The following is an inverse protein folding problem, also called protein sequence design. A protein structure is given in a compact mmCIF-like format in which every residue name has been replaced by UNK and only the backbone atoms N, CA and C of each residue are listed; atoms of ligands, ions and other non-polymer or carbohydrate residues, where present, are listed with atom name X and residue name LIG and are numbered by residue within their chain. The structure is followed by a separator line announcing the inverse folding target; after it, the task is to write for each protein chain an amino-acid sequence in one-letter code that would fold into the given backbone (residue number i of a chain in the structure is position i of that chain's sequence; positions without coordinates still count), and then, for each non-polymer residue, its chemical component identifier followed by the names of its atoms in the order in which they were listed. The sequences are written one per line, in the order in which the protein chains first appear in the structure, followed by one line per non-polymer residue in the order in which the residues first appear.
data_IF_232333087366
#
_entry.id   IF_232333087366
#
_cell.length_a   1.000
_cell.length_b   1.000
_cell.length_c   1.000
_cell.angle_alpha   90.00
_cell.angle_beta   90.00
_cell.angle_gamma   90.00
#
_symmetry.space_group_name_H-M   'P 1'
#
loop_
_entity.id
_entity.type
_entity.pdbx_description
1 polymer ?
#
# COMPACT_ATOMS: atom_id res chain seq x y z
N UNK A 1 5.99 21.03 -5.23
CA UNK A 1 4.63 20.96 -5.58
C UNK A 1 3.91 22.21 -6.02
N UNK A 2 3.44 22.89 -4.90
CA UNK A 2 2.49 24.22 -4.23
C UNK A 2 2.80 24.89 -5.67
N UNK A 3 4.42 25.24 -5.66
CA UNK A 3 5.17 26.38 -6.77
C UNK A 3 4.77 25.95 -7.93
N UNK A 4 4.71 24.77 -8.76
CA UNK A 4 4.80 24.29 -9.81
C UNK A 4 3.06 24.20 -10.44
N UNK A 5 2.05 24.28 -9.36
CA UNK A 5 0.56 24.91 -9.86
C UNK A 5 0.47 26.21 -9.89
N UNK A 6 1.17 27.11 -9.05
CA UNK A 6 1.29 28.50 -8.91
C UNK A 6 1.73 29.03 -10.58
N UNK A 7 2.74 28.30 -10.54
CA UNK A 7 3.75 28.98 -11.91
C UNK A 7 2.96 28.44 -13.81
N UNK A 8 2.31 27.78 -13.25
CA UNK A 8 1.53 26.90 -14.18
C UNK A 8 0.06 27.79 -14.48
N UNK A 9 -0.69 28.17 -13.97
CA UNK A 9 -2.15 29.34 -13.16
C UNK A 9 -1.30 30.78 -13.75
N UNK A 10 -0.29 31.22 -13.33
CA UNK A 10 0.08 32.34 -13.96
C UNK A 10 0.97 32.51 -15.53
N UNK A 11 1.68 31.33 -15.61
CA UNK A 11 1.88 30.91 -17.62
C UNK A 11 0.06 30.96 -18.13
N UNK A 12 -0.85 30.71 -17.63
CA UNK A 12 -2.28 30.49 -18.03
C UNK A 12 -2.62 31.83 -18.39
N UNK A 13 -2.68 32.65 -17.15
CA UNK A 13 -3.42 33.99 -17.10
C UNK A 13 -2.50 35.08 -17.92
N UNK A 14 -1.21 34.84 -18.01
CA UNK A 14 -0.26 35.80 -18.81
C UNK A 14 -0.13 35.30 -20.28
N UNK A 15 -0.86 34.11 -20.94
CA UNK A 15 -0.92 33.63 -21.67
C UNK A 15 -2.53 34.22 -22.50
N UNK A 16 -3.09 34.18 -21.71
CA UNK A 16 -4.95 34.72 -22.21
C UNK A 16 -4.36 36.53 -21.97
N UNK A 17 -3.69 37.11 -21.08
CA UNK A 17 -3.53 38.90 -21.12
C UNK A 17 -2.91 39.14 -22.43
N UNK A 18 -1.91 38.26 -22.64
CA UNK A 18 -1.28 38.06 -23.92
C UNK A 18 -2.13 38.14 -25.45
N UNK A 19 -2.94 37.32 -25.35
CA UNK A 19 -3.88 36.59 -26.40
C UNK A 19 -5.25 37.86 -26.34
N UNK A 20 -5.32 38.62 -25.10
CA UNK A 20 -6.33 39.63 -25.16
C UNK A 20 -5.73 40.79 -26.19
N UNK A 21 -4.56 41.37 -25.48
CA UNK A 21 -3.72 42.46 -25.87
C UNK A 21 -3.63 42.21 -27.87
N UNK A 22 -3.20 40.76 -28.06
CA UNK A 22 -3.27 40.60 -29.45
C UNK A 22 -4.79 40.81 -30.18
N UNK A 23 -5.60 40.12 -29.91
CA UNK A 23 -6.91 40.73 -30.75
C UNK A 23 -7.26 42.07 -30.51
N UNK A 24 -7.27 42.68 -29.65
CA UNK A 24 -7.80 44.37 -29.81
C UNK A 24 -6.09 45.03 -31.34
N UNK A 25 -5.39 44.29 -31.23
CA UNK A 25 -4.40 44.87 -32.23
C UNK A 25 -5.20 44.59 -33.77
N UNK A 26 -5.52 43.35 -33.85
CA UNK A 26 -6.27 42.56 -34.92
C UNK A 26 -7.71 43.26 -34.78
N UNK A 27 -8.38 43.52 -34.65
CA UNK A 27 -9.49 44.31 -34.55
C UNK A 27 -9.37 45.78 -35.03
N UNK A 28 -8.41 46.61 -34.28
CA UNK A 28 -7.97 47.80 -34.68
C UNK A 28 -7.64 47.56 -36.25
N UNK A 29 -7.40 46.88 -36.82
CA UNK A 29 -6.22 47.02 -38.15
C UNK A 29 -7.65 46.47 -39.51
N UNK A 30 -8.80 46.12 -39.02
CA UNK A 30 -9.47 45.50 -40.14
C UNK A 30 -10.45 46.30 -40.56
N UNK A 31 -9.74 46.82 -41.37
CA UNK A 31 -10.65 47.60 -42.27
C UNK A 31 -11.85 46.70 -43.46
N UNK A 32 -12.88 46.21 -43.12
CA UNK A 32 -13.72 45.68 -44.29
C UNK A 32 -13.37 44.10 -44.11
N UNK A 33 -14.79 43.40 -44.38
CA UNK A 33 -15.03 42.35 -44.55
C UNK A 33 -15.59 41.44 -43.57
N UNK A 34 -16.48 41.36 -43.08
CA UNK A 34 -17.50 40.24 -42.10
C UNK A 34 -17.38 39.10 -41.89
N UNK A 35 -16.66 38.35 -43.01
CA UNK A 35 -16.76 36.94 -43.36
C UNK A 35 -15.07 36.52 -43.31
N UNK A 36 -14.14 37.23 -43.71
CA UNK A 36 -12.84 36.19 -43.26
C UNK A 36 -12.04 36.59 -42.25
N UNK A 37 -12.85 37.09 -41.18
CA UNK A 37 -11.99 37.53 -39.80
C UNK A 37 -12.44 35.93 -38.99
N UNK A 38 -13.32 35.05 -39.27
CA UNK A 38 -13.74 34.35 -38.53
C UNK A 38 -12.72 32.87 -38.86
N UNK A 39 -12.86 32.45 -40.00
CA UNK A 39 -12.20 30.93 -40.16
C UNK A 39 -10.83 31.01 -39.81
N UNK A 40 -9.63 32.96 -39.67
CA UNK A 40 -8.86 33.07 -38.69
C UNK A 40 -8.84 32.72 -37.22
N UNK A 41 -9.18 33.33 -37.13
CA UNK A 41 -9.66 33.45 -35.31
C UNK A 41 -10.00 31.81 -34.92
N UNK A 42 -10.77 31.08 -35.76
CA UNK A 42 -11.06 29.78 -35.59
C UNK A 42 -9.32 28.79 -35.34
N UNK A 43 -8.74 29.51 -36.57
CA UNK A 43 -7.70 28.00 -36.24
C UNK A 43 -6.60 28.50 -35.31
N UNK A 44 -6.51 30.24 -34.77
CA UNK A 44 -5.41 30.11 -33.88
C UNK A 44 -6.00 29.61 -32.53
N UNK A 45 -7.63 29.68 -32.14
CA UNK A 45 -8.02 29.14 -31.14
C UNK A 45 -8.18 27.30 -31.12
N UNK A 46 -8.61 27.37 -32.06
CA UNK A 46 -8.39 25.67 -32.32
C UNK A 46 -7.18 25.00 -31.23
N UNK A 47 -5.56 25.43 -31.00
CA UNK A 47 -5.38 24.31 -30.60
C UNK A 47 -5.49 25.09 -28.58
N UNK A 48 -6.00 25.93 -28.53
CA UNK A 48 -6.07 26.30 -27.44
C UNK A 48 -8.13 25.25 -26.15
N UNK A 49 -8.33 24.88 -27.56
CA UNK A 49 -9.70 24.11 -27.14
C UNK A 49 -9.60 22.79 -26.69
N UNK A 50 -8.03 22.76 -28.27
CA UNK A 50 -8.35 21.37 -27.70
C UNK A 50 -6.94 20.73 -26.79
N UNK A 51 -6.24 21.74 -26.30
CA UNK A 51 -5.33 21.70 -24.80
C UNK A 51 -6.35 22.04 -23.82
N UNK A 52 -7.80 22.63 -23.75
CA UNK A 52 -8.35 22.62 -22.67
C UNK A 52 -9.66 21.43 -22.67
N UNK A 53 -9.70 20.55 -23.57
CA UNK A 53 -10.56 19.55 -23.95
C UNK A 53 -10.20 18.30 -23.40
N UNK A 54 -7.99 18.37 -23.39
CA UNK A 54 -7.67 17.30 -23.32
C UNK A 54 -7.50 17.78 -21.50
N UNK A 55 -7.35 19.05 -21.17
CA UNK A 55 -7.00 18.92 -19.51
C UNK A 55 -8.74 19.00 -18.33
N UNK A 56 -9.86 18.70 -19.19
CA UNK A 56 -10.90 17.89 -18.94
C UNK A 56 -10.71 16.94 -18.88
N UNK A 57 -10.55 16.37 -19.74
CA UNK A 57 -10.72 14.71 -20.07
C UNK A 57 -9.37 14.18 -18.43
N UNK A 58 -8.57 14.97 -18.51
CA UNK A 58 -7.45 13.97 -17.59
C UNK A 58 -7.84 14.48 -16.24
N UNK A 59 -8.40 16.00 -16.04
CA UNK A 59 -9.05 16.06 -14.70
C UNK A 59 -10.28 15.34 -14.20
N UNK A 60 -10.95 14.36 -15.21
CA UNK A 60 -12.10 13.26 -14.91
C UNK A 60 -11.35 11.87 -14.44
N UNK A 61 -10.29 11.63 -15.84
CA UNK A 61 -9.26 10.48 -15.58
C UNK A 61 -8.67 10.30 -14.99
N UNK A 62 -7.93 11.66 -13.82
CA UNK A 62 -7.44 10.95 -13.00
C UNK A 62 -7.55 10.99 -11.86
N UNK A 63 -8.52 11.51 -11.33
CA UNK A 63 -9.96 10.88 -9.79
C UNK A 63 -9.81 9.48 -9.95
N UNK A 64 -10.63 9.33 -11.31
CA UNK A 64 -11.47 7.51 -11.64
C UNK A 64 -10.04 7.00 -11.23
N UNK A 65 -9.23 6.57 -11.94
CA UNK A 65 -7.79 6.19 -11.73
C UNK A 65 -7.20 6.01 -10.48
N UNK A 66 -7.52 6.99 -10.04
CA UNK A 66 -6.61 6.65 -8.57
C UNK A 66 -8.31 6.01 -7.39
N UNK A 67 -9.36 6.46 -7.76
CA UNK A 67 -10.25 5.95 -7.18
C UNK A 67 -10.59 4.20 -7.74
N UNK A 68 -10.28 3.93 -8.70
CA UNK A 68 -9.66 2.58 -9.34
C UNK A 68 -8.73 1.82 -8.61
N UNK A 69 -8.12 2.27 -8.44
CA UNK A 69 -6.75 2.01 -7.63
C UNK A 69 -6.71 1.69 -6.44
N UNK A 70 -7.53 2.14 -5.97
CA UNK A 70 -8.35 2.65 -4.51
C UNK A 70 -8.99 1.12 -3.98
N UNK A 71 -9.74 0.88 -4.77
CA UNK A 71 -11.04 -0.40 -4.92
C UNK A 71 -9.78 -1.84 -5.01
N UNK A 72 -9.13 -1.88 -5.75
CA UNK A 72 -8.30 -3.27 -5.91
C UNK A 72 -7.33 -3.46 -5.40
N UNK A 73 -7.12 -2.50 -4.52
CA UNK A 73 -5.67 -2.19 -3.74
C UNK A 73 -5.75 -3.31 -2.32
N UNK A 74 -6.79 -3.49 -1.85
CA UNK A 74 -7.11 -4.29 -0.43
C UNK A 74 -7.34 -5.71 -0.32
N UNK A 75 -7.74 -6.60 -1.61
CA UNK A 75 -8.07 -7.73 -1.40
C UNK A 75 -6.29 -8.34 -1.26
N UNK A 76 -5.61 -8.27 -0.99
CA UNK A 76 -4.62 -9.33 -1.18
C UNK A 76 -4.26 -9.57 0.32
N UNK A 77 -4.80 -8.61 1.05
CA UNK A 77 -4.33 -9.20 2.84
C UNK A 77 -4.99 -9.72 3.53
N UNK A 78 -6.45 -9.65 2.99
CA UNK A 78 -8.31 -10.57 3.17
C UNK A 78 -7.68 -12.01 2.99
N UNK A 79 -7.11 -11.97 1.94
CA UNK A 79 -7.31 -13.23 1.15
C UNK A 79 -5.31 -13.88 1.66
N UNK A 80 -4.57 -13.48 2.27
CA UNK A 80 -3.46 -13.80 3.12
C UNK A 80 -3.85 -14.07 4.48
N UNK A 81 -4.42 -13.63 4.96
CA UNK A 81 -5.29 -14.38 6.39
C UNK A 81 -6.04 -15.43 6.24
N UNK A 82 -7.11 -15.63 5.34
CA UNK A 82 -7.99 -16.79 5.21
C UNK A 82 -7.45 -17.54 4.49
N UNK A 83 -5.88 -17.44 3.77
CA UNK A 83 -5.15 -18.82 3.35
C UNK A 83 -4.50 -19.11 4.38
N UNK A 84 -3.86 -18.31 5.45
CA UNK A 84 -3.17 -18.72 6.92
C UNK A 84 -4.26 -19.77 7.51
N UNK A 85 -5.20 -19.41 7.80
CA UNK A 85 -6.45 -19.83 8.37
C UNK A 85 -6.96 -21.09 7.80
N UNK A 86 -7.26 -20.78 6.92
CA UNK A 86 -7.41 -22.38 5.75
C UNK A 86 -6.45 -23.43 5.92
N UNK A 87 -4.96 -23.09 6.17
CA UNK A 87 -4.03 -23.97 6.12
C UNK A 87 -3.86 -24.50 7.48
N UNK A 88 -3.96 -23.24 8.34
CA UNK A 88 -4.10 -24.10 10.07
C UNK A 88 -4.84 -24.79 10.20
N UNK A 89 -6.38 -24.57 9.73
CA UNK A 89 -7.40 -25.81 10.03
C UNK A 89 -6.72 -26.96 9.32
N UNK A 90 -6.51 -27.10 8.00
CA UNK A 90 -6.48 -28.19 7.23
C UNK A 90 -4.94 -29.29 8.33
N UNK A 91 -3.99 -28.41 9.04
CA UNK A 91 -3.30 -29.33 9.35
C UNK A 91 -3.57 -29.52 10.58
N UNK A 92 -4.32 -28.90 11.11
CA UNK A 92 -5.06 -29.56 12.64
C UNK A 92 -6.17 -30.76 12.41
N UNK A 93 -6.73 -30.43 11.51
CA UNK A 93 -7.38 -31.48 10.99
C UNK A 93 -6.67 -32.75 10.26
N UNK A 94 -5.55 -32.48 10.36
CA UNK A 94 -4.85 -33.70 9.12
C UNK A 94 -4.07 -34.25 10.86
N UNK A 95 -3.46 -33.67 11.70
CA UNK A 95 -2.77 -34.03 13.13
C UNK A 95 -3.61 -34.26 14.36
N UNK A 96 -5.28 -33.80 14.25
CA UNK A 96 -5.74 -34.00 15.10
C UNK A 96 -5.86 -33.41 16.72
N UNK A 97 -4.66 -32.28 16.40
CA UNK A 97 -4.03 -31.34 17.73
C UNK A 97 -3.43 -30.18 17.10
N UNK A 98 -3.59 -29.47 18.19
CA UNK A 98 -2.29 -28.12 17.63
C UNK A 98 -1.07 -28.53 18.01
N UNK A 99 -0.12 -28.47 17.02
CA UNK A 99 1.35 -28.36 17.50
C UNK A 99 1.97 -27.43 18.32
N UNK A 100 1.41 -25.73 18.23
CA UNK A 100 2.08 -24.64 18.89
C UNK A 100 1.60 -24.28 20.42
N UNK A 101 1.85 -24.14 21.00
CA UNK A 101 1.02 -23.99 22.70
C UNK A 101 2.19 -22.51 23.38
N UNK A 102 1.62 -21.51 23.40
CA UNK A 102 2.40 -20.16 23.70
C UNK A 102 2.53 -20.30 25.63
N UNK A 103 1.95 -20.98 25.97
CA UNK A 103 2.36 -21.58 27.51
C UNK A 103 3.28 -22.43 27.81
N UNK A 104 4.13 -22.59 28.65
CA UNK A 104 5.59 -23.33 29.03
C UNK A 104 5.00 -24.43 29.24
N UNK A 105 3.58 -25.34 29.34
CA UNK A 105 3.40 -26.58 29.33
C UNK A 105 3.66 -27.20 30.36
N UNK A 106 4.26 -26.92 31.30
CA UNK A 106 4.67 -27.35 32.34
C UNK A 106 6.15 -28.74 32.38
N UNK A 107 5.82 -29.58 33.63
CA UNK A 107 7.16 -30.70 33.26
C UNK A 107 6.65 -31.45 32.37
N UNK A 108 7.45 -32.30 31.43
CA UNK A 108 6.91 -32.77 30.40
C UNK A 108 7.74 -34.35 31.23
N UNK A 109 7.45 -35.72 30.92
CA UNK A 109 7.88 -36.75 31.11
C UNK A 109 8.11 -37.53 29.78
N UNK A 110 9.39 -38.54 29.27
CA UNK A 110 9.46 -38.58 28.32
C UNK A 110 9.85 -37.91 26.58
N UNK A 111 10.54 -37.08 27.39
CA UNK A 111 11.18 -36.39 26.09
C UNK A 111 12.15 -36.54 25.37
N UNK A 112 12.40 -37.41 24.17
CA UNK A 112 13.77 -38.48 23.59
C UNK A 112 14.29 -36.98 22.98
N UNK A 113 14.06 -35.75 22.20
CA UNK A 113 14.95 -34.84 21.90
C UNK A 113 14.10 -33.14 22.03
N UNK A 114 15.29 -32.11 22.42
CA UNK A 114 14.58 -30.84 22.04
C UNK A 114 15.45 -29.89 21.27
N UNK A 115 14.69 -29.03 21.07
CA UNK A 115 15.47 -28.30 19.45
C UNK A 115 14.85 -26.44 20.09
N UNK A 116 15.39 -25.37 19.14
CA UNK A 116 15.09 -24.45 19.06
C UNK A 116 14.36 -24.80 17.40
N UNK A 117 12.91 -24.32 17.60
CA UNK A 117 11.62 -24.59 16.31
C UNK A 117 11.90 -22.74 15.69
N UNK A 118 11.96 -22.01 14.80
CA UNK A 118 11.67 -20.68 14.32
C UNK A 118 11.31 -20.90 13.01
N UNK A 119 10.83 -19.49 12.70
CA UNK A 119 9.94 -18.85 11.30
C UNK A 119 9.94 -17.34 11.59
N UNK A 120 10.07 -17.01 10.54
CA UNK A 120 10.58 -15.22 10.18
C UNK A 120 9.41 -14.77 9.07
N UNK A 121 9.37 -13.58 9.08
CA UNK A 121 9.27 -13.09 7.45
C UNK A 121 8.88 -11.67 7.60
N UNK A 122 8.94 -11.04 6.59
CA UNK A 122 8.89 -9.52 6.26
C UNK A 122 8.03 -9.16 5.59
N UNK A 123 6.70 -8.32 6.31
CA UNK A 123 5.71 -7.79 5.75
C UNK A 123 5.42 -6.08 5.72
N UNK A 124 5.21 -5.79 4.86
CA UNK A 124 4.97 -3.94 4.67
C UNK A 124 3.34 -3.68 4.01
N UNK A 125 3.21 -2.48 4.40
CA UNK A 125 1.95 -1.88 3.59
C UNK A 125 2.57 -1.77 2.40
N UNK A 126 1.27 -1.82 1.65
CA UNK A 126 1.53 -1.09 0.16
C UNK A 126 1.24 0.20 -0.19
N UNK A 127 1.54 0.80 -1.25
CA UNK A 127 1.67 2.29 -1.32
C UNK A 127 0.07 2.92 -1.05
N UNK A 128 -0.86 2.52 -1.25
CA UNK A 128 -1.83 2.57 -1.34
C UNK A 128 -2.32 2.46 0.48
N UNK A 129 -1.77 1.65 1.00
CA UNK A 129 -1.93 1.56 2.67
C UNK A 129 -0.99 2.54 3.26
N UNK A 130 -0.32 3.21 3.04
CA UNK A 130 1.06 4.15 3.12
C UNK A 130 0.06 5.65 2.77
N UNK A 131 -0.92 5.39 1.74
CA UNK A 131 -1.21 6.89 1.92
C UNK A 131 -2.73 7.09 2.50
N UNK A 132 -3.06 5.49 3.02
CA UNK A 132 -4.38 5.83 3.68
C UNK A 132 -3.57 6.57 5.25
N UNK A 133 -2.86 5.55 5.60
CA UNK A 133 -1.84 6.17 6.83
C UNK A 133 -1.41 7.28 7.00
N UNK A 134 -1.11 8.07 5.91
CA UNK A 134 -0.99 9.66 5.72
C UNK A 134 -1.71 10.31 5.78
N UNK A 135 -2.90 9.85 5.26
CA UNK A 135 -4.92 10.76 5.26
C UNK A 135 -4.80 10.80 6.65
N UNK A 136 -4.83 8.88 7.13
CA UNK A 136 -5.62 9.11 9.00
C UNK A 136 -4.36 9.87 9.98
N UNK A 137 -3.12 9.96 9.24
CA UNK A 137 -2.10 10.72 10.47
C UNK A 137 -2.50 12.30 10.04
N UNK A 138 -3.18 12.89 9.51
CA UNK A 138 -3.62 13.90 9.54
C UNK A 138 -4.84 14.37 10.31
N UNK A 139 -5.92 13.45 10.07
CA UNK A 139 -7.16 13.24 11.15
C UNK A 139 -6.58 13.35 12.82
N UNK A 140 -5.83 12.44 12.97
CA UNK A 140 -5.71 11.62 14.05
C UNK A 140 -6.36 9.75 14.10
N UNK A 141 -6.21 9.35 15.11
CA UNK A 141 -6.72 7.85 15.50
C UNK A 141 -5.88 6.74 15.28
N UNK A 142 -6.64 5.44 15.03
CA UNK A 142 -5.72 4.82 15.20
C UNK A 142 -5.56 4.01 13.53
N UNK A 143 -4.43 3.60 12.86
CA UNK A 143 -4.47 3.27 11.64
C UNK A 143 -4.49 1.45 11.65
N UNK A 144 -5.83 1.46 11.26
CA UNK A 144 -6.65 -0.30 11.42
C UNK A 144 -5.52 -0.85 10.34
N UNK A 145 -5.55 0.18 9.05
CA UNK A 145 -4.63 -0.50 7.84
C UNK A 145 -3.30 -1.43 8.29
N UNK A 146 -3.20 -0.98 8.83
CA UNK A 146 -1.24 -1.41 9.23
C UNK A 146 -1.54 -2.11 10.46
N UNK A 147 -2.88 -2.53 11.22
CA UNK A 147 -3.17 -3.11 12.46
C UNK A 147 -3.42 -4.81 11.13
N UNK A 148 -4.13 -4.35 10.23
CA UNK A 148 -4.60 -6.05 9.52
C UNK A 148 -3.28 -6.27 8.50
N UNK A 149 -2.03 -5.55 8.15
CA UNK A 149 -0.91 -6.29 7.81
C UNK A 149 -0.36 -6.55 8.43
N UNK A 150 0.07 -6.59 9.71
CA UNK A 150 0.55 -6.99 10.80
C UNK A 150 0.35 -8.20 11.32
N UNK A 151 -1.55 -8.33 11.53
CA UNK A 151 -2.32 -9.36 12.15
C UNK A 151 -1.89 -10.46 10.72
N UNK A 152 -1.86 -10.07 9.93
CA UNK A 152 -1.89 -11.09 8.24
C UNK A 152 -0.35 -11.92 8.62
N UNK A 153 0.60 -10.82 8.62
CA UNK A 153 1.83 -11.04 8.52
C UNK A 153 2.07 -11.98 10.08
N UNK A 154 1.60 -11.97 11.01
CA UNK A 154 1.53 -12.75 12.38
C UNK A 154 1.12 -14.06 11.92
N UNK A 155 -0.22 -14.51 11.40
CA UNK A 155 -0.81 -15.62 10.95
C UNK A 155 0.04 -16.31 10.28
N UNK A 156 0.48 -15.92 9.55
CA UNK A 156 1.37 -16.55 8.25
C UNK A 156 2.87 -17.14 8.78
N UNK A 157 3.53 -16.02 9.89
CA UNK A 157 4.97 -16.46 10.17
C UNK A 157 4.16 -17.58 11.08
N UNK A 158 3.39 -17.91 12.15
CA UNK A 158 2.61 -18.81 12.80
C UNK A 158 2.85 -19.90 12.14
N UNK A 159 1.89 -19.92 11.22
CA UNK A 159 1.68 -20.58 10.20
C UNK A 159 3.17 -21.73 9.08
N UNK A 160 4.26 -20.78 9.07
CA UNK A 160 5.26 -20.93 8.79
C UNK A 160 6.18 -22.02 10.02
N UNK A 161 5.73 -21.36 11.24
CA UNK A 161 6.59 -22.13 12.54
C UNK A 161 5.94 -23.29 12.64
N UNK A 162 4.59 -24.08 12.20
CA UNK A 162 4.15 -25.13 12.28
C UNK A 162 4.67 -26.33 11.20
N UNK A 163 4.41 -25.78 10.17
CA UNK A 163 4.97 -26.51 9.26
C UNK A 163 6.64 -26.60 8.87
N UNK A 164 7.29 -25.82 9.71
CA UNK A 164 8.56 -25.86 10.12
C UNK A 164 8.99 -27.17 11.02
N UNK A 165 8.02 -26.82 12.10
CA UNK A 165 7.50 -28.10 13.53
C UNK A 165 7.22 -29.34 12.60
N UNK A 166 6.42 -29.49 11.52
CA UNK A 166 6.27 -30.67 11.11
C UNK A 166 7.39 -31.21 9.97
N UNK A 167 7.84 -30.22 9.75
CA UNK A 167 9.18 -30.70 8.27
C UNK A 167 10.19 -31.41 9.78
N UNK A 168 10.58 -30.69 10.44
CA UNK A 168 11.73 -31.17 11.56
C UNK A 168 10.92 -32.50 12.26
N UNK A 169 10.03 -32.75 12.26
CA UNK A 169 9.50 -34.00 13.05
C UNK A 169 8.80 -33.57 14.43
N UNK A 170 9.03 -32.26 14.92
CA UNK A 170 8.45 -32.15 15.98
C UNK A 170 7.33 -32.67 16.26
N UNK A 171 6.73 -33.49 17.71
CA UNK A 171 5.63 -33.64 18.30
C UNK A 171 4.51 -31.94 18.70
N UNK A 172 5.29 -31.52 19.51
CA UNK A 172 4.97 -30.33 19.59
C UNK A 172 6.05 -29.31 20.18
N UNK A 173 4.84 -27.84 20.00
CA UNK A 173 6.28 -26.49 20.43
C UNK A 173 5.70 -25.57 21.19
N UNK A 174 6.49 -25.46 22.15
CA UNK A 174 5.95 -24.99 23.62
C UNK A 174 6.81 -23.33 23.47
N UNK A 175 6.56 -22.55 25.02
CA UNK A 175 7.16 -21.14 25.04
C UNK A 175 7.31 -20.44 23.50
N UNK A 176 5.78 -20.50 22.83
CA UNK A 176 6.08 -20.00 21.57
C UNK A 176 5.82 -18.29 21.78
N UNK A 177 6.72 -17.62 21.20
CA UNK A 177 6.77 -15.76 21.19
C UNK A 177 6.82 -15.28 20.02
N UNK A 178 6.44 -14.28 19.54
CA UNK A 178 6.52 -13.59 18.45
C UNK A 178 7.34 -11.93 18.89
N UNK A 179 8.55 -12.05 17.84
CA UNK A 179 8.90 -10.66 18.06
C UNK A 179 8.99 -9.86 16.73
N UNK A 180 8.75 -8.24 16.94
CA UNK A 180 8.28 -7.76 15.76
C UNK A 180 9.73 -6.48 15.98
N UNK A 181 10.27 -6.49 14.79
CA UNK A 181 11.57 -5.72 14.54
C UNK A 181 11.35 -4.38 13.01
N UNK A 182 11.13 -3.72 13.28
CA UNK A 182 11.06 -2.11 12.36
C UNK A 182 11.65 -2.09 11.35
N UNK A 183 11.86 -2.62 10.12
CA UNK A 183 12.69 -3.00 8.91
C UNK A 183 12.60 -0.88 8.14
N UNK A 184 13.04 -0.38 9.05
CA UNK A 184 12.92 1.19 8.65
C UNK A 184 14.52 1.77 8.07
N UNK A 185 14.35 2.21 6.75
CA UNK A 185 16.01 2.90 6.30
C UNK A 185 16.50 3.91 6.81
N UNK A 186 17.81 3.38 7.16
CA UNK A 186 17.98 4.31 8.04
C UNK A 186 18.62 5.49 7.26
N UNK A 187 18.62 5.69 5.67
CA UNK A 187 19.43 6.57 4.94
C UNK A 187 18.32 7.36 4.52
N UNK A 188 17.23 7.74 4.52
CA UNK A 188 15.85 8.63 3.92
C UNK A 188 15.92 9.87 5.08
N UNK A 189 15.93 11.05 5.19
CA UNK A 189 14.88 11.64 5.44
C UNK A 189 13.80 11.56 5.66
N UNK A 190 13.21 10.40 5.97
CA UNK A 190 11.65 10.18 5.98
C UNK A 190 11.62 9.84 7.18
N UNK A 191 11.58 10.08 8.72
CA UNK A 191 11.64 9.37 9.80
C UNK A 191 10.74 9.05 10.22
N UNK A 192 9.31 9.06 9.70
CA UNK A 192 8.37 8.79 9.90
C UNK A 192 7.65 7.44 9.10
N UNK A 193 8.43 6.79 8.14
CA UNK A 193 7.19 6.18 7.12
C UNK A 193 8.27 4.21 7.46
N UNK A 194 7.54 3.62 8.00
CA UNK A 194 7.74 2.37 8.59
C UNK A 194 7.57 1.89 6.89
N UNK A 195 8.32 1.17 6.33
CA UNK A 195 8.14 0.43 5.19
C UNK A 195 8.02 -0.91 5.37
N UNK A 196 8.45 -1.14 6.64
CA UNK A 196 8.46 -2.74 6.50
C UNK A 196 8.15 -3.28 8.48
N UNK A 197 7.69 -4.41 8.49
CA UNK A 197 8.07 -4.94 9.86
C UNK A 197 8.45 -6.68 9.59
N UNK A 198 9.59 -6.72 10.03
CA UNK A 198 10.34 -8.26 10.47
C UNK A 198 9.20 -9.01 11.80
N UNK A 199 8.72 -9.75 11.40
CA UNK A 199 7.63 -10.47 12.48
C UNK A 199 8.60 -12.28 12.40
N UNK A 200 9.10 -12.22 13.70
CA UNK A 200 9.88 -13.51 14.28
C UNK A 200 9.46 -14.26 15.20
N UNK A 201 8.92 -15.78 14.81
CA UNK A 201 8.03 -16.26 15.63
C UNK A 201 9.68 -17.49 16.18
N UNK A 202 9.16 -17.86 17.29
CA UNK A 202 10.28 -19.35 18.19
C UNK A 202 9.68 -19.60 19.16
N UNK A 203 9.96 -20.57 19.39
CA UNK A 203 9.70 -21.85 20.52
C UNK A 203 10.80 -23.35 20.52
N UNK A 204 10.51 -23.89 22.00
CA UNK A 204 11.34 -25.09 21.72
C UNK A 204 10.63 -26.25 21.36
N UNK A 205 10.90 -27.06 20.18
CA UNK A 205 10.30 -28.26 19.50
C UNK A 205 10.72 -29.30 20.55
N UNK A 206 9.59 -30.11 21.18
CA UNK A 206 9.60 -31.14 22.24
C UNK A 206 9.04 -32.62 21.15
N UNK A 207 10.30 -33.46 21.17
CA UNK A 207 9.79 -34.77 20.49
C UNK A 207 9.84 -35.98 21.92
N UNK A 208 8.29 -36.85 21.74
CA UNK A 208 8.11 -37.98 23.15
C UNK A 208 9.51 -39.02 21.72
N UNK A 209 9.19 -39.98 23.31
CA UNK A 209 9.61 -41.37 22.95
C UNK A 209 8.54 -41.78 22.65
#
# INVERSE_FOLDING_TARGET
MKTSIANFRLFSILAIMAFATFSFNVVAQGGGGEDEGLPLALIFLLPFILLSLFGIVWMILWPAMFVWGAVFSGTKVERMHEEANQRRDSQRDRMGREILNSIDGGYRANVSSAGLVHANGVFGPSHWHLMIGFVNNLIGGSVTVFQQVISAGRAEVMQRLREQAEEDGWDEVINVRIDTASMTPQSSNSRNTVRGVEIYAYGTGIKYE
#
